data_IF_673710851595
#
_entry.id   IF_673710851595
#
_cell.length_a   1.000
_cell.length_b   1.000
_cell.length_c   1.000
_cell.angle_alpha   90.00
_cell.angle_beta   90.00
_cell.angle_gamma   90.00
#
_symmetry.space_group_name_H-M   'P 1'
#
loop_
_entity.id
_entity.type
_entity.pdbx_description
1 polymer ?
#
# COMPACT_ATOMS: atom_id res chain seq x y z
N UNK A 1 -21.20 -17.85 8.36
CA UNK A 1 -21.04 -17.02 7.07
C UNK A 1 -22.13 -16.00 6.77
N UNK A 2 -23.27 -16.16 7.86
CA UNK A 2 -24.48 -15.19 7.10
C UNK A 2 -24.97 -14.27 7.18
N UNK A 3 -23.96 -13.45 8.79
CA UNK A 3 -24.49 -12.49 9.54
C UNK A 3 -23.81 -11.28 8.79
N UNK A 4 -23.03 -11.14 7.99
CA UNK A 4 -22.13 -9.73 7.66
C UNK A 4 -23.19 -9.85 6.35
N UNK A 5 -23.25 -8.41 6.39
CA UNK A 5 -23.87 -7.31 5.76
C UNK A 5 -23.45 -6.70 4.27
N UNK A 6 -23.70 -7.68 2.92
CA UNK A 6 -22.85 -7.86 1.94
C UNK A 6 -22.81 -6.09 1.57
N UNK A 7 -24.09 -5.52 1.48
CA UNK A 7 -23.75 -4.03 0.76
C UNK A 7 -23.09 -3.20 1.80
N UNK A 8 -23.09 -3.50 3.11
CA UNK A 8 -21.69 -2.42 4.31
C UNK A 8 -20.92 -3.27 3.64
N UNK A 9 -19.96 -4.20 3.43
CA UNK A 9 -18.94 -4.66 2.78
C UNK A 9 -18.57 -4.47 1.07
N UNK A 10 -19.66 -4.07 0.31
CA UNK A 10 -19.30 -3.40 -0.75
C UNK A 10 -18.74 -1.82 -0.49
N UNK A 11 -19.28 -1.18 0.02
CA UNK A 11 -19.26 0.11 0.52
C UNK A 11 -17.67 0.38 1.08
N UNK A 12 -17.66 -0.18 1.78
CA UNK A 12 -16.57 -0.79 2.69
C UNK A 12 -15.22 -0.76 1.84
N UNK A 13 -15.11 -1.59 0.98
CA UNK A 13 -14.16 -2.19 -0.01
C UNK A 13 -13.93 -0.52 -1.05
N UNK A 14 -15.00 0.16 -1.13
CA UNK A 14 -14.86 0.81 -1.93
C UNK A 14 -13.60 2.32 -1.17
N UNK A 15 -15.02 2.71 -0.25
CA UNK A 15 -14.27 3.66 0.69
C UNK A 15 -12.67 2.94 1.04
N UNK A 16 -12.01 1.86 1.37
CA UNK A 16 -10.87 1.32 1.45
C UNK A 16 -9.94 1.58 0.22
N UNK A 17 -10.36 1.35 -0.64
CA UNK A 17 -9.05 1.67 -1.97
C UNK A 17 -9.36 2.96 -2.24
N UNK A 18 -10.51 4.00 -2.15
CA UNK A 18 -10.39 5.26 -2.67
C UNK A 18 -9.14 6.04 -1.10
N UNK A 19 -9.48 5.66 0.08
CA UNK A 19 -8.08 5.76 0.62
C UNK A 19 -6.99 5.37 0.68
N UNK A 20 -6.88 4.18 0.35
CA UNK A 20 -5.37 3.59 -0.30
C UNK A 20 -5.22 4.52 -1.47
N UNK A 21 -5.87 4.88 -2.24
CA UNK A 21 -5.54 5.47 -3.31
C UNK A 21 -4.64 7.17 -3.41
N UNK A 22 -5.34 7.62 -2.19
CA UNK A 22 -5.10 9.33 -2.02
C UNK A 22 -3.85 9.28 -0.96
N UNK A 23 -3.90 7.94 0.06
CA UNK A 23 -2.43 7.59 0.96
C UNK A 23 -1.46 7.45 -0.47
N UNK A 24 -1.34 6.75 -1.73
CA UNK A 24 -0.55 6.51 -2.50
C UNK A 24 -0.09 8.11 -2.78
N UNK A 25 -0.94 8.70 -3.47
CA UNK A 25 -0.75 9.95 -3.73
C UNK A 25 -0.22 10.84 -3.37
N UNK A 26 -0.21 10.78 -1.52
CA UNK A 26 -0.01 11.50 -0.99
C UNK A 26 1.57 11.24 -0.08
N UNK A 27 1.98 10.29 -0.81
CA UNK A 27 3.07 9.23 -0.65
C UNK A 27 3.19 8.88 0.67
N UNK A 28 2.04 8.07 1.34
CA UNK A 28 2.68 7.73 2.49
C UNK A 28 2.15 6.17 2.42
N UNK A 29 3.21 5.22 1.96
CA UNK A 29 3.60 3.90 2.17
C UNK A 29 3.03 3.18 3.15
N UNK A 30 2.88 3.23 4.36
CA UNK A 30 2.58 2.38 5.42
C UNK A 30 1.54 2.70 5.72
N UNK A 31 0.97 3.39 6.26
CA UNK A 31 -0.49 4.34 5.89
C UNK A 31 -1.52 3.52 4.45
N UNK A 32 -1.00 3.85 3.35
CA UNK A 32 -1.86 3.06 2.41
C UNK A 32 -1.48 1.67 2.39
N UNK A 33 -0.67 0.86 3.13
CA UNK A 33 -1.19 -0.32 2.74
C UNK A 33 -1.72 -0.85 3.79
N UNK A 34 -1.80 -0.31 5.34
CA UNK A 34 -3.15 -0.65 5.94
C UNK A 34 -4.29 -0.82 5.27
N UNK A 35 -4.74 0.39 4.20
CA UNK A 35 -6.23 0.50 3.54
C UNK A 35 -5.52 -0.60 2.68
N UNK A 36 -4.86 -1.57 1.90
CA UNK A 36 -4.56 -2.27 0.97
C UNK A 36 -4.95 -3.61 1.23
N UNK A 37 -4.55 -3.48 2.67
CA UNK A 37 -4.82 -4.93 4.00
C UNK A 37 -6.52 -5.24 4.26
N UNK A 38 -6.83 -3.90 4.54
CA UNK A 38 -8.67 -3.81 4.47
C UNK A 38 -9.33 -3.98 3.56
N UNK A 39 -8.66 -3.67 1.89
CA UNK A 39 -9.56 -4.39 0.78
C UNK A 39 -9.38 -5.35 0.85
N UNK A 40 -8.00 -6.14 1.10
CA UNK A 40 -7.89 -7.67 1.00
C UNK A 40 -9.10 -8.19 1.94
N UNK A 41 -8.96 -8.20 2.72
CA UNK A 41 -9.66 -8.96 4.10
C UNK A 41 -11.25 -8.50 3.53
N UNK A 42 -11.61 -7.48 3.12
CA UNK A 42 -12.53 -7.31 3.12
C UNK A 42 -13.42 -7.89 1.71
N UNK A 43 -12.58 -7.86 0.70
CA UNK A 43 -13.03 -9.16 -0.41
C UNK A 43 -13.10 -10.85 0.27
N UNK A 44 -11.81 -10.59 0.72
CA UNK A 44 -12.16 -12.43 1.55
C UNK A 44 -13.45 -12.66 2.01
N UNK A 45 -14.22 -11.42 3.19
CA UNK A 45 -15.48 -11.76 3.57
C UNK A 45 -16.55 -11.74 2.54
N UNK A 46 -17.04 -10.73 1.61
CA UNK A 46 -17.53 -10.82 0.61
C UNK A 46 -17.20 -12.12 -0.13
N UNK A 47 -16.40 -12.46 -0.74
CA UNK A 47 -16.21 -14.05 -1.27
C UNK A 47 -16.81 -15.14 -0.59
N UNK A 48 -16.34 -15.14 0.47
CA UNK A 48 -16.91 -16.29 1.68
C UNK A 48 -18.67 -16.58 1.88
N UNK A 49 -19.06 -15.07 1.72
CA UNK A 49 -20.36 -14.86 1.44
C UNK A 49 -21.13 -15.33 0.32
N UNK A 50 -20.48 -15.31 -0.99
CA UNK A 50 -20.70 -15.13 -2.13
C UNK A 50 -21.84 -14.22 -2.76
N UNK A 51 -21.26 -12.75 -2.55
CA UNK A 51 -21.87 -11.63 -2.11
C UNK A 51 -20.99 -11.22 -3.87
N UNK A 52 -20.18 -11.90 -4.10
CA UNK A 52 -19.72 -11.63 -5.39
C UNK A 52 -19.65 -12.90 -6.31
N UNK A 53 -19.93 -12.88 -7.94
CA UNK A 53 -20.01 -13.67 -8.91
C UNK A 53 -18.58 -14.26 -9.48
N UNK A 54 -18.48 -15.06 -9.91
CA UNK A 54 -17.02 -15.72 -10.53
C UNK A 54 -16.27 -14.68 -11.54
N UNK A 55 -16.92 -13.57 -12.04
CA UNK A 55 -16.46 -12.93 -13.00
C UNK A 55 -16.25 -11.72 -12.52
N UNK A 56 -16.85 -11.33 -11.25
CA UNK A 56 -16.29 -10.17 -10.51
C UNK A 56 -15.37 -10.40 -9.44
N UNK A 57 -15.37 -11.62 -9.06
CA UNK A 57 -14.61 -11.80 -8.05
C UNK A 57 -12.99 -12.00 -8.64
N UNK A 58 -12.91 -12.25 -10.26
CA UNK A 58 -11.23 -11.48 -10.76
C UNK A 58 -10.96 -10.31 -11.00
N UNK A 59 -11.96 -8.72 -10.79
CA UNK A 59 -11.83 -7.72 -10.98
C UNK A 59 -11.46 -7.10 -9.55
N UNK A 60 -12.35 -8.03 -8.74
CA UNK A 60 -11.69 -7.63 -7.49
C UNK A 60 -9.91 -8.50 -6.85
N UNK A 61 -9.88 -8.80 -7.04
CA UNK A 61 -8.36 -9.03 -7.06
C UNK A 61 -7.23 -8.65 -8.04
N UNK A 62 -7.54 -8.15 -8.88
CA UNK A 62 -6.74 -7.18 -9.66
C UNK A 62 -6.66 -5.96 -9.47
N UNK A 63 -7.85 -5.77 -8.46
CA UNK A 63 -8.31 -4.24 -7.46
C UNK A 63 -7.58 -4.17 -6.68
N UNK A 64 -7.27 -5.06 -6.05
CA UNK A 64 -6.50 -5.14 -4.80
C UNK A 64 -4.71 -5.85 -4.70
N UNK A 65 -4.45 -6.57 -6.21
CA UNK A 65 -2.94 -6.85 -6.58
C UNK A 65 -2.82 -5.64 -7.11
N UNK A 66 -3.20 -4.56 -8.13
CA UNK A 66 -2.78 -3.25 -8.12
C UNK A 66 -2.83 -1.83 -7.15
N UNK A 67 -3.20 -2.02 -5.42
CA UNK A 67 -2.86 -1.52 -4.82
C UNK A 67 -1.80 -2.15 -4.08
N UNK A 68 -1.62 -3.37 -3.89
CA UNK A 68 -0.28 -3.88 -3.64
C UNK A 68 0.77 -3.24 -4.29
N UNK A 69 0.60 -3.51 -5.61
CA UNK A 69 1.74 -2.87 -6.27
C UNK A 69 2.49 -1.81 -6.03
N UNK A 70 1.04 -0.89 -6.42
CA UNK A 70 1.67 0.66 -5.83
C UNK A 70 2.43 1.00 -4.92
N UNK A 71 1.61 0.37 -3.37
CA UNK A 71 2.47 0.85 -2.07
C UNK A 71 3.51 0.05 -2.25
N UNK A 72 4.06 -1.21 -3.16
CA UNK A 72 5.50 -1.77 -2.78
C UNK A 72 6.50 -0.69 -3.93
N UNK A 73 5.76 -0.41 -4.73
CA UNK A 73 6.64 0.32 -5.39
C UNK A 73 6.47 2.46 -4.77
N UNK A 74 5.89 2.56 -4.17
CA UNK A 74 6.22 3.60 -3.27
C UNK A 74 7.18 2.85 -2.47
N UNK A 75 6.72 2.21 -1.67
CA UNK A 75 7.93 1.97 0.01
C UNK A 75 9.11 1.74 -0.85
N UNK A 76 9.23 1.46 -2.22
CA UNK A 76 10.93 0.98 -2.90
C UNK A 76 11.55 2.07 -2.68
N UNK A 77 10.80 3.00 -3.36
CA UNK A 77 11.72 4.44 -3.78
C UNK A 77 11.45 5.22 -2.35
N UNK A 78 11.07 5.17 -1.26
CA UNK A 78 10.93 5.91 -0.05
C UNK A 78 12.34 4.80 0.64
N UNK A 79 12.27 4.04 0.47
CA UNK A 79 13.55 3.13 0.87
C UNK A 79 14.73 3.41 0.32
N UNK A 80 14.59 3.57 -1.12
CA UNK A 80 15.78 4.30 -1.99
C UNK A 80 16.28 5.40 -1.40
N UNK A 81 15.34 6.42 -1.44
CA UNK A 81 15.52 7.71 -1.25
C UNK A 81 16.34 7.37 0.53
N UNK A 82 16.33 6.98 1.14
CA UNK A 82 17.13 6.64 2.58
C UNK A 82 18.36 5.96 2.67
N UNK A 83 18.51 5.51 0.93
CA UNK A 83 19.90 4.64 0.66
C UNK A 83 19.62 3.37 1.63
N UNK A 84 18.34 2.75 1.46
CA UNK A 84 18.22 1.33 2.68
C UNK A 84 18.35 1.29 3.41
N UNK A 85 17.90 2.11 4.68
CA UNK A 85 18.81 2.23 6.19
C UNK A 85 18.50 0.41 6.96
N UNK A 86 17.41 0.01 6.35
CA UNK A 86 17.65 -1.41 6.89
C UNK A 86 18.16 -2.77 6.47
N UNK A 87 18.95 -2.25 5.29
CA UNK A 87 20.18 -3.25 4.89
C UNK A 87 21.12 -2.74 5.84
N UNK A 88 21.45 -4.07 6.66
CA UNK A 88 22.97 -4.23 7.41
C UNK A 88 23.86 -4.18 6.49
N UNK A 89 24.19 -4.82 5.27
CA UNK A 89 24.64 -5.37 4.31
C UNK A 89 25.08 -4.15 3.61
N UNK A 90 26.17 -3.41 3.88
CA UNK A 90 25.81 -1.87 2.94
C UNK A 90 26.62 -2.37 1.03
N UNK A 91 26.81 -3.45 0.94
CA UNK A 91 27.36 -3.69 -0.14
C UNK A 91 26.09 -3.91 -0.93
N UNK A 92 25.55 -4.27 -0.33
CA UNK A 92 23.76 -4.90 -1.02
C UNK A 92 23.01 -3.69 -0.92
N UNK A 93 23.20 -2.67 -0.03
CA UNK A 93 22.49 -1.58 -0.22
C UNK A 93 23.11 -0.66 -1.47
N UNK A 94 24.25 -0.40 -1.46
CA UNK A 94 24.73 0.35 -2.75
C UNK A 94 23.93 -0.20 -3.68
N UNK A 95 23.97 -1.50 -4.21
CA UNK A 95 23.92 -2.54 -5.18
C UNK A 95 22.33 -2.01 -5.25
N UNK A 96 21.45 -2.43 -4.57
CA UNK A 96 20.24 -2.12 -4.53
C UNK A 96 19.83 -0.50 -4.76
N UNK A 97 20.53 -0.16 -4.47
CA UNK A 97 20.29 1.42 -4.92
C UNK A 97 20.47 2.20 -6.17
N UNK A 98 21.52 1.38 -7.32
CA UNK A 98 21.80 1.50 -8.15
C UNK A 98 20.66 1.02 -8.96
N UNK A 99 20.62 -0.50 -8.74
CA UNK A 99 19.22 -1.18 -9.49
C UNK A 99 18.10 -0.69 -9.47
N UNK A 100 17.65 0.32 -8.33
CA UNK A 100 16.46 1.20 -8.18
C UNK A 100 16.16 2.41 -8.50
N UNK A 101 17.79 3.26 -9.13
CA UNK A 101 18.47 4.40 -9.14
C UNK A 101 16.55 4.85 -9.93
N UNK A 102 16.29 4.50 -10.76
CA UNK A 102 14.88 5.08 -11.64
C UNK A 102 13.99 5.95 -10.65
N UNK A 103 13.72 4.82 -9.65
CA UNK A 103 12.88 5.37 -8.62
C UNK A 103 12.94 6.57 -8.38
N UNK A 104 14.13 7.60 -8.14
CA UNK A 104 14.96 8.58 -7.66
C UNK A 104 14.34 9.74 -8.33
N UNK A 105 13.81 9.84 -9.53
CA UNK A 105 13.13 10.64 -9.87
C UNK A 105 12.12 10.98 -10.04
N UNK A 106 11.15 10.19 -8.82
CA UNK A 106 9.83 10.84 -8.69
C UNK A 106 10.12 11.32 -6.99
N UNK A 107 10.04 13.13 -7.24
CA UNK A 107 9.53 14.09 -6.45
C UNK A 107 9.31 13.95 -4.90
N UNK A 108 9.77 14.49 -4.13
CA UNK A 108 10.14 13.85 -2.69
C UNK A 108 8.86 13.66 -1.74
N UNK A 109 9.14 12.63 -0.87
CA UNK A 109 8.19 12.36 0.29
C UNK A 109 8.60 12.92 1.60
N UNK A 110 7.36 13.74 1.57
CA UNK A 110 7.21 14.02 2.91
C UNK A 110 7.09 13.04 4.23
N UNK A 111 7.98 13.13 5.55
CA UNK A 111 7.68 12.24 6.33
C UNK A 111 8.28 11.03 6.64
N UNK A 112 9.63 11.70 6.28
CA UNK A 112 10.46 10.60 6.90
C UNK A 112 10.71 10.84 8.14
N UNK A 113 11.83 9.28 8.02
CA UNK A 113 12.22 9.01 10.06
C UNK A 113 12.72 9.79 10.34
N UNK A 114 13.25 11.18 9.58
CA UNK A 114 14.31 12.63 10.25
C UNK A 114 13.08 13.13 10.99
N UNK A 115 11.84 13.39 10.21
CA UNK A 115 10.88 14.50 10.16
C UNK A 115 9.94 14.14 11.58
N UNK A 116 9.51 12.79 11.53
CA UNK A 116 8.74 12.06 12.62
C UNK A 116 9.57 12.48 14.07
N UNK A 117 10.75 12.68 13.87
CA UNK A 117 11.42 13.09 15.77
C UNK A 117 11.31 14.50 15.44
N UNK A 118 11.03 15.50 15.22
CA UNK A 118 10.68 16.55 14.71
C UNK A 118 8.94 16.96 15.04
N UNK A 119 8.81 16.04 14.65
CA UNK A 119 7.08 16.24 15.13
C UNK A 119 6.70 15.83 16.52
N UNK A 120 7.53 14.75 17.30
CA UNK A 120 7.57 14.32 18.48
C UNK A 120 8.03 15.30 19.57
N UNK A 121 8.49 16.33 19.16
CA UNK A 121 9.60 16.96 19.98
C UNK A 121 8.42 18.68 19.93
N UNK A 122 7.45 18.68 19.27
CA UNK A 122 6.52 19.94 19.29
C UNK A 122 5.24 19.40 20.19
#
# INVERSE_FOLDING_TARGET
FHASDPDRLLRLFDEYENECRRLVERKLPLPAYDYCLKCSHTFNLLDARGAISVTERQGYILRVRRLAHDCAKLYLATRARMKFPSLADRALAEKELARHAELLADQPVRGGPAERRRAERR
#
